data_IF_678237292061
#
_entry.id   IF_678237292061
#
_cell.length_a   1.000
_cell.length_b   1.000
_cell.length_c   1.000
_cell.angle_alpha   90.00
_cell.angle_beta   90.00
_cell.angle_gamma   90.00
#
_symmetry.space_group_name_H-M   'P 1'
#
loop_
_entity.id
_entity.type
_entity.pdbx_description
1 polymer ?
#
# COMPACT_ATOMS: atom_id res chain seq x y z
N UNK A 1 -58.80 29.04 32.70
CA UNK A 1 -57.44 29.21 31.90
C UNK A 1 -56.93 27.90 31.31
N UNK A 2 -56.83 27.11 30.02
CA UNK A 2 -56.33 26.00 29.79
C UNK A 2 -55.11 26.11 29.23
N UNK A 3 -54.19 24.61 29.88
CA UNK A 3 -53.47 23.87 29.19
C UNK A 3 -52.21 24.58 28.55
N UNK A 4 -51.36 24.43 29.08
CA UNK A 4 -49.58 24.47 28.32
C UNK A 4 -49.98 23.56 27.52
N UNK A 5 -50.13 23.35 26.02
CA UNK A 5 -49.99 22.62 25.31
C UNK A 5 -48.13 22.98 24.46
N UNK A 6 -47.38 21.84 24.98
CA UNK A 6 -46.27 21.03 24.81
C UNK A 6 -46.17 21.30 22.66
N UNK A 7 -45.71 22.01 22.12
CA UNK A 7 -45.32 22.45 20.65
C UNK A 7 -43.61 21.60 20.93
N UNK A 8 -43.83 20.24 20.93
CA UNK A 8 -42.68 19.44 21.08
C UNK A 8 -42.16 19.31 19.23
N UNK A 9 -40.96 19.73 19.83
CA UNK A 9 -39.51 19.22 18.94
C UNK A 9 -39.03 19.03 18.10
N UNK A 10 -39.76 19.29 16.82
CA UNK A 10 -39.91 18.82 15.40
C UNK A 10 -38.30 19.31 14.64
N UNK A 11 -37.54 19.91 15.41
CA UNK A 11 -35.94 19.86 14.66
C UNK A 11 -35.72 18.57 14.77
N UNK A 12 -35.66 18.17 14.35
CA UNK A 12 -34.92 16.75 13.80
C UNK A 12 -34.67 16.54 12.51
N UNK A 13 -33.88 17.31 11.93
CA UNK A 13 -33.12 17.21 10.58
C UNK A 13 -32.76 16.08 10.19
N UNK A 14 -33.08 15.17 9.15
CA UNK A 14 -33.03 14.18 8.74
C UNK A 14 -31.18 13.89 9.08
N UNK A 15 -30.73 13.44 9.72
CA UNK A 15 -29.33 12.90 10.07
C UNK A 15 -28.90 11.94 8.81
N UNK A 16 -28.82 12.91 7.59
CA UNK A 16 -27.89 12.16 6.97
C UNK A 16 -26.57 11.59 7.31
N UNK A 17 -26.40 9.57 7.15
CA UNK A 17 -25.66 8.97 7.52
C UNK A 17 -24.52 9.32 6.18
N UNK A 18 -23.45 10.55 6.98
CA UNK A 18 -22.76 10.82 5.79
C UNK A 18 -21.77 9.26 5.56
N UNK A 19 -22.53 8.60 4.23
CA UNK A 19 -21.70 7.20 3.92
C UNK A 19 -19.95 7.96 3.44
N UNK A 20 -19.26 7.91 4.28
CA UNK A 20 -18.02 7.96 4.26
C UNK A 20 -17.09 7.24 2.94
N UNK A 21 -16.94 7.66 1.91
CA UNK A 21 -16.53 6.37 0.81
C UNK A 21 -15.04 5.51 1.11
N UNK A 22 -15.90 4.60 0.96
CA UNK A 22 -14.89 3.23 1.22
C UNK A 22 -13.31 3.30 0.40
N UNK A 23 -13.79 3.52 -1.10
CA UNK A 23 -12.90 3.48 -1.90
C UNK A 23 -11.66 3.52 -2.01
N UNK A 24 -10.70 4.67 -0.64
CA UNK A 24 -9.33 4.45 -0.67
C UNK A 24 -8.61 3.09 0.12
N UNK A 25 -9.55 2.77 1.03
CA UNK A 25 -9.21 1.27 1.60
C UNK A 25 -9.31 -0.07 0.44
N UNK A 26 -10.54 0.53 -0.50
CA UNK A 26 -10.69 -0.79 -1.56
C UNK A 26 -9.40 -0.92 -2.21
N UNK A 27 -9.26 0.38 -2.69
CA UNK A 27 -8.02 0.77 -3.56
C UNK A 27 -6.43 -0.07 -3.08
N UNK A 28 -6.25 0.24 -1.72
CA UNK A 28 -4.88 -0.23 -1.01
C UNK A 28 -5.26 -1.89 -1.00
N UNK A 29 -6.54 -2.34 -0.80
CA UNK A 29 -6.43 -3.55 -0.76
C UNK A 29 -6.23 -4.42 -2.74
N UNK A 30 -6.80 -3.73 -3.11
CA UNK A 30 -6.40 -4.06 -4.74
C UNK A 30 -5.38 -4.27 -4.89
N UNK A 31 -4.14 -2.92 -4.82
CA UNK A 31 -3.07 -2.64 -5.03
C UNK A 31 -2.26 -3.83 -4.40
N UNK A 32 -2.22 -3.76 -2.99
CA UNK A 32 -1.76 -4.72 -2.16
C UNK A 32 -2.20 -6.22 -2.53
N UNK A 33 -2.83 -6.83 -3.13
CA UNK A 33 -3.44 -8.16 -3.52
C UNK A 33 -3.00 -8.42 -4.88
N UNK A 34 -2.63 -7.14 -6.14
CA UNK A 34 -2.26 -7.67 -6.96
C UNK A 34 -0.95 -7.56 -6.93
N UNK A 35 -0.61 -6.95 -5.94
CA UNK A 35 1.10 -6.94 -5.85
C UNK A 35 1.77 -8.34 -5.41
N UNK A 36 1.04 -8.77 -4.36
CA UNK A 36 0.95 -9.95 -3.42
C UNK A 36 0.88 -11.40 -5.00
N UNK A 37 -0.09 -11.11 -5.77
CA UNK A 37 -0.06 -12.08 -6.72
C UNK A 37 1.25 -12.23 -7.09
N UNK A 38 1.89 -11.39 -7.91
CA UNK A 38 3.04 -10.87 -8.13
C UNK A 38 4.03 -12.01 -7.99
N UNK A 39 3.97 -11.48 -6.56
CA UNK A 39 5.39 -12.18 -5.71
C UNK A 39 5.23 -13.57 -5.00
N UNK A 40 3.63 -13.62 -5.10
CA UNK A 40 3.34 -15.69 -5.25
C UNK A 40 3.60 -16.00 -6.37
N UNK A 41 3.67 -15.40 -7.54
CA UNK A 41 4.30 -15.98 -9.12
C UNK A 41 5.25 -16.15 -8.86
N UNK A 42 6.57 -15.16 -8.44
CA UNK A 42 7.79 -15.19 -8.22
C UNK A 42 8.46 -16.51 -7.52
N UNK A 43 7.85 -16.43 -6.36
CA UNK A 43 8.12 -17.60 -5.29
C UNK A 43 7.79 -18.83 -5.66
N UNK A 44 6.87 -19.33 -6.77
CA UNK A 44 6.32 -20.37 -7.11
C UNK A 44 7.45 -20.31 -8.42
N UNK A 45 8.43 -19.69 -8.86
CA UNK A 45 9.37 -19.87 -9.95
C UNK A 45 8.98 -19.41 -11.17
N UNK A 46 7.66 -18.47 -11.32
CA UNK A 46 7.86 -17.30 -12.20
C UNK A 46 8.50 -16.59 -12.64
N UNK A 47 9.23 -16.38 -13.96
CA UNK A 47 9.86 -15.71 -14.46
C UNK A 47 10.10 -13.85 -15.00
N UNK A 48 8.41 -14.06 -15.25
CA UNK A 48 7.69 -12.69 -15.71
C UNK A 48 8.29 -11.58 -14.91
N UNK A 49 8.99 -10.44 -15.45
CA UNK A 49 9.22 -9.19 -15.24
C UNK A 49 10.38 -9.59 -14.04
N UNK A 50 10.82 -10.20 -14.05
CA UNK A 50 12.07 -10.54 -12.90
C UNK A 50 12.84 -9.23 -13.81
N UNK A 51 13.27 -9.94 -15.20
CA UNK A 51 14.45 -8.85 -15.94
C UNK A 51 14.39 -7.54 -15.77
N UNK A 52 12.97 -6.94 -15.24
CA UNK A 52 12.78 -5.44 -15.29
C UNK A 52 13.42 -5.22 -13.46
N UNK A 53 13.62 -5.83 -12.71
CA UNK A 53 14.39 -6.16 -11.33
C UNK A 53 15.83 -5.65 -11.36
N UNK A 54 16.48 -6.32 -11.77
CA UNK A 54 18.03 -6.18 -12.19
C UNK A 54 18.46 -7.70 -12.15
N UNK A 55 19.67 -7.86 -12.68
CA UNK A 55 20.75 -9.17 -12.86
C UNK A 55 20.84 -9.29 -11.76
N UNK A 56 20.88 -8.58 -10.21
CA UNK A 56 21.12 -9.23 -8.96
C UNK A 56 20.22 -9.85 -7.86
N UNK A 57 18.84 -9.72 -8.88
CA UNK A 57 17.40 -10.88 -8.51
C UNK A 57 17.71 -11.76 -9.52
N UNK A 58 17.82 -11.75 -10.73
CA UNK A 58 17.42 -12.31 -12.20
C UNK A 58 17.91 -14.07 -11.84
N UNK A 59 19.64 -13.63 -11.65
CA UNK A 59 20.19 -14.79 -11.65
C UNK A 59 20.35 -15.47 -10.79
N UNK A 60 20.33 -14.94 -9.51
CA UNK A 60 20.14 -15.66 -7.94
C UNK A 60 18.67 -16.55 -8.28
N UNK A 61 17.59 -16.13 -8.84
CA UNK A 61 16.22 -16.39 -8.75
C UNK A 61 16.22 -17.76 -10.02
N UNK A 62 16.69 -17.63 -11.04
CA UNK A 62 17.12 -18.75 -12.10
C UNK A 62 17.81 -19.85 -11.62
N UNK A 63 18.89 -19.26 -10.60
CA UNK A 63 19.42 -20.77 -9.99
C UNK A 63 18.64 -21.08 -9.20
N UNK A 64 17.14 -21.00 -8.50
CA UNK A 64 16.83 -21.24 -7.37
C UNK A 64 18.04 -20.97 -5.91
N UNK A 65 18.44 -19.98 -5.90
CA UNK A 65 19.24 -19.81 -4.88
C UNK A 65 18.32 -20.06 -3.45
N UNK A 66 18.68 -20.47 -2.58
CA UNK A 66 18.34 -20.85 -1.31
C UNK A 66 17.37 -19.70 -0.54
N UNK A 67 18.64 -18.51 -0.75
CA UNK A 67 18.50 -17.51 0.27
C UNK A 67 17.96 -16.40 -0.81
N UNK A 68 17.38 -16.18 -2.01
CA UNK A 68 17.02 -15.77 -3.16
C UNK A 68 15.28 -16.26 -3.20
N UNK A 69 15.14 -17.44 -3.24
CA UNK A 69 13.75 -18.04 -2.32
C UNK A 69 13.33 -17.89 -1.31
N UNK A 70 14.00 -17.24 0.04
CA UNK A 70 13.72 -17.37 1.28
C UNK A 70 13.24 -15.88 1.07
N UNK A 71 13.87 -14.92 0.63
CA UNK A 71 13.51 -13.62 0.21
C UNK A 71 12.33 -13.00 -0.28
N UNK A 72 11.91 -14.09 -1.69
CA UNK A 72 10.92 -13.71 -2.71
C UNK A 72 9.32 -14.19 -1.65
N UNK A 73 10.05 -15.52 -1.13
CA UNK A 73 9.08 -15.84 0.25
C UNK A 73 8.46 -15.29 1.47
N UNK A 74 9.49 -14.36 2.09
CA UNK A 74 9.49 -13.49 3.19
C UNK A 74 8.73 -11.95 2.41
N UNK A 75 9.02 -11.86 1.32
CA UNK A 75 8.31 -10.45 0.40
C UNK A 75 6.85 -10.72 -0.01
N UNK A 76 6.42 -12.04 -0.29
CA UNK A 76 5.54 -12.49 -0.80
C UNK A 76 3.95 -11.95 0.89
N UNK A 77 5.14 -13.04 1.74
CA UNK A 77 4.38 -13.06 3.19
C UNK A 77 4.07 -11.64 3.56
N UNK A 78 4.87 -10.81 3.54
CA UNK A 78 4.61 -9.47 4.04
C UNK A 78 3.97 -8.47 2.97
N UNK A 79 3.78 -8.91 1.87
CA UNK A 79 2.67 -8.15 1.13
C UNK A 79 1.59 -9.03 1.51
N UNK A 80 1.11 -10.25 1.51
CA UNK A 80 0.14 -10.89 1.74
C UNK A 80 -0.41 -10.34 3.48
N UNK A 81 0.50 -10.21 4.57
CA UNK A 81 0.22 -9.43 5.81
C UNK A 81 -0.31 -8.07 5.11
N UNK A 82 0.20 -7.22 4.29
CA UNK A 82 0.04 -5.76 4.23
C UNK A 82 -1.68 -6.27 3.69
N UNK A 83 -1.85 -6.90 2.54
CA UNK A 83 -3.43 -7.25 2.33
C UNK A 83 -4.22 -7.43 3.40
N UNK A 84 -3.62 -8.30 4.49
CA UNK A 84 -4.91 -8.46 5.47
C UNK A 84 -5.04 -6.85 6.94
N UNK A 85 -4.16 -6.36 6.85
CA UNK A 85 -3.58 -5.13 7.27
C UNK A 85 -4.74 -4.16 6.39
N UNK A 86 -4.45 -4.19 5.17
CA UNK A 86 -5.40 -3.02 4.13
C UNK A 86 -6.91 -3.69 4.08
N UNK A 87 -7.30 -4.96 4.36
CA UNK A 87 -8.72 -5.34 4.76
C UNK A 87 -9.57 -5.11 5.46
N UNK A 88 -8.35 -5.37 7.00
CA UNK A 88 -8.53 -4.64 8.37
C UNK A 88 -8.96 -3.52 8.17
N UNK A 89 -8.73 -2.65 7.16
CA UNK A 89 -9.13 -0.94 7.42
C UNK A 89 -10.77 -0.86 6.11
N UNK A 90 -10.65 -2.07 5.91
CA UNK A 90 -12.18 -2.09 4.67
C UNK A 90 -13.07 -2.84 5.30
N UNK A 91 -12.55 -4.02 6.27
CA UNK A 91 -13.82 -4.51 6.96
C UNK A 91 -14.22 -4.21 8.51
N UNK A 92 -15.37 -4.23 9.32
CA UNK A 92 -15.39 -4.17 10.55
C UNK A 92 -14.86 -4.55 11.41
N UNK A 93 -13.47 -4.95 10.69
CA UNK A 93 -12.16 -5.67 12.14
C UNK A 93 -11.89 -5.00 13.27
N UNK A 94 -12.34 -3.45 13.47
CA UNK A 94 -12.47 -2.66 14.35
C UNK A 94 -12.97 -3.41 15.92
N UNK A 95 -13.52 -4.73 15.85
CA UNK A 95 -13.53 -5.11 17.18
C UNK A 95 -12.43 -6.69 17.74
N UNK A 96 -11.91 -7.04 16.52
CA UNK A 96 -10.94 -7.76 16.24
C UNK A 96 -9.01 -7.28 17.05
N UNK A 97 -9.02 -6.04 16.31
CA UNK A 97 -8.04 -5.66 16.22
C UNK A 97 -8.19 -4.35 17.19
N UNK A 98 -7.38 -3.68 17.62
CA UNK A 98 -7.46 -2.11 18.42
C UNK A 98 -7.34 -1.50 17.31
N UNK A 99 -7.84 -0.41 17.42
CA UNK A 99 -7.69 1.02 16.11
C UNK A 99 -6.17 1.32 16.51
N UNK A 100 -5.29 1.51 17.56
CA UNK A 100 -4.03 1.98 17.22
C UNK A 100 -3.38 1.08 16.40
N UNK A 101 -3.23 -0.10 15.96
CA UNK A 101 -2.85 -0.91 15.65
C UNK A 101 -2.90 -0.90 13.94
N UNK A 102 -4.53 -0.67 13.54
CA UNK A 102 -4.83 -0.24 12.62
C UNK A 102 -4.04 0.68 11.52
N UNK A 103 -4.58 1.81 12.75
CA UNK A 103 -3.73 3.22 12.23
C UNK A 103 -2.07 3.26 12.21
N UNK A 104 -1.38 2.66 13.23
CA UNK A 104 0.20 2.90 13.08
C UNK A 104 0.43 2.16 12.43
N UNK A 105 -0.28 1.00 11.90
CA UNK A 105 0.12 -0.43 10.27
C UNK A 105 -0.10 0.39 9.25
N UNK A 106 -1.27 0.94 9.20
CA UNK A 106 -1.43 1.87 8.04
C UNK A 106 -0.90 3.32 7.68
N UNK A 107 -0.39 3.93 8.63
CA UNK A 107 0.53 4.71 8.32
C UNK A 107 2.12 4.29 8.59
N UNK A 108 2.77 3.58 9.12
CA UNK A 108 4.24 2.68 8.88
C UNK A 108 3.81 2.35 7.70
N UNK A 109 2.81 1.26 6.79
CA UNK A 109 3.04 0.87 5.33
C UNK A 109 2.78 2.09 4.39
N UNK A 110 2.44 3.49 4.86
CA UNK A 110 2.34 4.30 3.86
C UNK A 110 3.81 4.89 4.05
N UNK A 111 4.28 5.65 5.14
CA UNK A 111 5.55 6.01 5.18
C UNK A 111 6.30 5.01 4.46
N UNK A 112 6.55 3.66 4.64
CA UNK A 112 7.73 3.00 4.34
C UNK A 112 7.20 3.07 2.77
N UNK A 113 6.39 2.95 1.95
CA UNK A 113 5.95 2.85 0.92
C UNK A 113 6.26 4.51 -0.41
N UNK A 114 5.82 5.36 0.46
CA UNK A 114 6.45 6.89 0.09
C UNK A 114 7.93 7.16 0.08
N UNK A 115 8.23 6.80 0.98
CA UNK A 115 9.62 6.90 1.24
C UNK A 115 10.84 5.92 0.43
N UNK A 116 10.42 4.83 0.54
CA UNK A 116 11.11 4.03 -0.90
C UNK A 116 10.97 4.11 -2.31
N UNK A 117 9.79 4.43 -2.20
CA UNK A 117 9.20 5.38 -3.82
C UNK A 117 9.83 6.61 -4.09
N UNK A 118 9.24 7.25 -3.11
CA UNK A 118 9.94 8.60 -3.19
C UNK A 118 11.73 8.81 -3.79
N UNK A 119 12.18 8.12 -2.68
CA UNK A 119 13.60 8.00 -2.26
C UNK A 119 14.16 7.52 -4.04
N UNK A 120 13.96 6.44 -4.31
CA UNK A 120 13.97 5.81 -5.38
C UNK A 120 13.74 6.60 -6.72
N UNK A 121 12.51 7.20 -7.21
CA UNK A 121 12.73 8.12 -7.85
C UNK A 121 13.77 8.81 -7.78
N UNK A 122 14.03 10.18 -6.84
CA UNK A 122 14.96 10.86 -6.39
C UNK A 122 16.08 10.71 -7.15
N UNK A 123 16.83 9.08 -6.16
CA UNK A 123 18.14 8.61 -6.88
C UNK A 123 18.05 8.04 -8.67
N UNK A 124 16.73 7.46 -9.57
CA UNK A 124 16.93 7.08 -10.36
C UNK A 124 16.75 8.26 -11.38
N UNK A 125 15.90 9.67 -11.32
CA UNK A 125 16.17 10.27 -11.33
C UNK A 125 17.41 11.26 -11.93
N UNK A 126 18.18 11.15 -10.87
CA UNK A 126 19.92 11.71 -10.73
C UNK A 126 20.74 10.53 -12.00
N UNK A 127 20.39 9.14 -11.80
CA UNK A 127 21.25 8.62 -12.17
C UNK A 127 20.53 8.84 -13.86
N UNK A 128 19.55 8.74 -14.43
CA UNK A 128 18.87 9.36 -15.74
C UNK A 128 19.76 9.99 -15.65
N UNK A 129 19.81 11.75 -15.37
CA UNK A 129 20.19 13.02 -15.84
C UNK A 129 21.95 13.09 -15.62
N UNK A 130 22.50 11.41 -15.43
CA UNK A 130 24.12 12.02 -15.44
C UNK A 130 24.83 12.50 -14.30
N UNK A 131 23.99 12.97 -13.35
CA UNK A 131 24.17 13.63 -11.87
C UNK A 131 24.81 13.05 -10.81
N UNK A 132 24.72 11.53 -11.32
CA UNK A 132 25.19 10.35 -10.54
C UNK A 132 25.80 9.24 -10.78
N UNK A 133 26.51 8.16 -10.56
CA UNK A 133 26.55 7.09 -11.84
C UNK A 133 26.25 6.08 -11.50
N UNK A 134 25.83 5.44 -12.56
CA UNK A 134 24.96 4.41 -12.44
C UNK A 134 26.08 2.84 -12.79
N UNK A 135 25.66 2.11 -12.18
CA UNK A 135 26.28 1.21 -12.35
C UNK A 135 25.76 -0.01 -13.37
N UNK A 136 27.12 -0.56 -14.37
CA UNK A 136 26.76 -1.08 -15.36
C UNK A 136 25.28 -2.36 -15.24
N UNK A 137 25.42 -2.89 -13.92
CA UNK A 137 24.37 -3.83 -13.66
C UNK A 137 22.98 -3.14 -13.43
N UNK A 138 22.71 -2.06 -13.06
CA UNK A 138 21.74 -1.26 -12.81
C UNK A 138 21.25 -0.55 -14.07
N UNK A 139 22.13 0.23 -14.59
CA UNK A 139 21.68 0.57 -15.89
C UNK A 139 21.06 0.01 -16.69
N UNK A 140 20.82 -1.23 -17.15
CA UNK A 140 19.92 -1.71 -18.14
C UNK A 140 18.12 -1.75 -17.38
N UNK A 141 18.19 -1.93 -16.15
CA UNK A 141 16.90 -1.63 -15.11
C UNK A 141 16.47 -0.38 -14.84
N UNK A 142 17.11 0.25 -14.86
CA UNK A 142 17.30 1.72 -14.31
C UNK A 142 15.92 2.52 -14.65
N UNK A 143 15.59 2.35 -15.85
CA UNK A 143 13.82 2.83 -16.54
C UNK A 143 13.02 2.24 -16.26
N UNK A 144 13.07 1.04 -15.75
CA UNK A 144 11.83 0.26 -15.26
C UNK A 144 11.67 0.60 -13.80
N UNK A 145 13.12 0.35 -13.02
CA UNK A 145 12.72 1.48 -11.71
C UNK A 145 12.12 2.63 -11.60
N UNK A 146 12.37 3.41 -12.57
CA UNK A 146 11.70 5.10 -12.56
C UNK A 146 10.51 5.49 -12.79
N UNK A 147 10.06 4.70 -14.09
CA UNK A 147 8.87 4.78 -14.43
C UNK A 147 7.58 3.48 -13.99
N UNK A 148 8.52 2.29 -13.81
CA UNK A 148 7.12 1.31 -12.92
C UNK A 148 7.74 1.30 -11.98
N UNK A 149 8.49 0.72 -10.89
CA UNK A 149 8.52 -0.01 -9.99
C UNK A 149 8.40 1.65 -9.02
N UNK A 150 8.95 2.40 -8.66
CA UNK A 150 9.17 3.81 -7.85
C UNK A 150 7.80 4.16 -8.36
N UNK A 151 7.17 4.55 -9.61
CA UNK A 151 5.86 5.23 -8.90
C UNK A 151 4.73 3.86 -8.16
N UNK A 152 5.26 2.94 -9.03
CA UNK A 152 3.68 1.72 -8.13
C UNK A 152 4.14 1.45 -6.55
N UNK A 153 5.42 2.01 -6.82
CA UNK A 153 5.71 1.66 -4.53
C UNK A 153 5.01 3.22 -4.33
N UNK A 154 5.40 4.33 -4.52
CA UNK A 154 4.29 5.60 -4.03
C UNK A 154 2.65 5.50 -3.98
N UNK A 155 2.14 5.04 -5.49
CA UNK A 155 1.09 4.92 -5.33
C UNK A 155 0.22 3.90 -4.39
N UNK A 156 0.91 3.08 -3.82
CA UNK A 156 0.48 2.18 -2.77
C UNK A 156 0.64 3.09 -1.20
N UNK A 157 1.58 3.34 -0.89
CA UNK A 157 2.38 4.54 0.32
C UNK A 157 0.73 5.53 0.04
N UNK A 158 0.29 6.28 -1.15
CA UNK A 158 -1.03 7.19 -1.40
C UNK A 158 -2.10 6.43 -1.16
N UNK A 159 -2.40 5.25 -1.45
CA UNK A 159 -3.74 5.01 -1.20
C UNK A 159 -3.76 4.32 0.15
N UNK A 160 -2.62 3.97 0.84
CA UNK A 160 -2.37 3.65 2.30
C UNK A 160 -2.47 4.56 3.24
N UNK A 161 -2.36 5.96 3.05
CA UNK A 161 -2.58 7.28 3.44
C UNK A 161 -3.63 7.31 3.52
N UNK A 162 -4.70 7.39 2.10
CA UNK A 162 -5.97 8.16 2.60
C UNK A 162 -6.61 7.09 2.70
N UNK A 163 -6.55 5.96 2.77
CA UNK A 163 -7.23 4.61 4.24
C UNK A 163 -6.91 5.15 5.19
N UNK A 164 -5.94 5.52 5.74
CA UNK A 164 -5.72 5.42 7.38
C UNK A 164 -6.35 7.74 7.54
N UNK A 165 -6.15 8.17 6.78
CA UNK A 165 -6.85 9.38 7.06
C UNK A 165 -7.68 9.24 7.31
N UNK A 166 -8.74 8.60 6.40
CA UNK A 166 -10.20 7.97 6.01
C UNK A 166 -10.52 7.72 7.55
N UNK A 167 -9.78 6.14 8.14
CA UNK A 167 -10.14 5.71 8.98
C UNK A 167 -10.33 6.88 10.45
N UNK A 168 -9.00 7.90 10.58
CA UNK A 168 -8.97 8.95 11.76
C UNK A 168 -10.27 9.99 11.49
N UNK A 169 -10.74 10.13 10.40
CA UNK A 169 -11.70 11.20 10.23
C UNK A 169 -13.02 10.46 10.75
N UNK A 170 -13.43 9.61 10.65
CA UNK A 170 -14.60 8.17 10.94
C UNK A 170 -14.23 8.07 12.45
N UNK A 171 -13.22 8.45 13.39
CA UNK A 171 -13.02 8.47 14.61
C UNK A 171 -13.51 9.85 15.80
N UNK A 172 -13.56 10.93 14.68
CA UNK A 172 -13.47 12.69 15.37
C UNK A 172 -15.13 12.91 15.31
N UNK A 173 -15.85 11.80 14.66
CA UNK A 173 -17.44 11.64 15.12
C UNK A 173 -18.38 11.75 16.04
#
# INVERSE_FOLDING_TARGET
MPEATDDDRSRTGPFTPVVTPQWPAHAAAVWAFLFGLVSLYWAAGGTWLLDTIGESVTAPAQENAPAMVATVWASALVKLAAVVAALGLVQRWGQIFPRWFLLGGGWLAAGLLLLYGGAGIVQQALMATGAIGVSDTFAPVLYWHLFLWSPFWLLGGVFFALATVHLTRCTRR
#
